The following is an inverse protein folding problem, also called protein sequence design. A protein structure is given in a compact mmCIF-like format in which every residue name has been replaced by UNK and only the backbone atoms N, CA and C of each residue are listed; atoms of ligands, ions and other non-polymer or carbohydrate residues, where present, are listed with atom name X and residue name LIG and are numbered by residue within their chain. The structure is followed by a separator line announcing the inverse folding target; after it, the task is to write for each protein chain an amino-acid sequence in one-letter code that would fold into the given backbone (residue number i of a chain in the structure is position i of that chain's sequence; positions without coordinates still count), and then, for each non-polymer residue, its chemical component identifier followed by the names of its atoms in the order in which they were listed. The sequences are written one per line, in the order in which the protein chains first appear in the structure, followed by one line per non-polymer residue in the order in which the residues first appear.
data_IF_478829583499
#
_entry.id   IF_478829583499
#
_cell.length_a   1.000
_cell.length_b   1.000
_cell.length_c   1.000
_cell.angle_alpha   90.00
_cell.angle_beta   90.00
_cell.angle_gamma   90.00
#
_symmetry.space_group_name_H-M   'P 1'
#
loop_
_entity.id
_entity.type
_entity.pdbx_description
1 polymer ?
#
# COMPACT_ATOMS: atom_id res chain seq x y z
N UNK A 1 -2.84 27.80 10.85
CA UNK A 1 -3.65 28.84 9.83
C UNK A 1 -5.27 28.28 10.62
N UNK A 2 -5.84 29.48 10.83
CA UNK A 2 -7.43 29.59 10.86
C UNK A 2 -8.29 29.55 9.89
N UNK A 3 -8.85 28.98 10.17
CA UNK A 3 -10.65 28.72 9.16
C UNK A 3 -11.49 28.51 10.07
N UNK A 4 -12.44 29.81 9.11
CA UNK A 4 -14.19 29.36 9.50
C UNK A 4 -14.65 28.25 8.53
N UNK A 5 -16.06 28.10 9.45
CA UNK A 5 -16.45 26.69 9.02
C UNK A 5 -17.48 27.08 7.59
N UNK A 6 -17.74 28.79 7.45
CA UNK A 6 -17.51 28.82 6.53
C UNK A 6 -16.78 28.45 5.01
N UNK A 7 -15.67 29.34 5.40
CA UNK A 7 -14.37 29.08 4.42
C UNK A 7 -13.77 27.35 4.43
N UNK A 8 -14.55 26.62 5.09
CA UNK A 8 -13.80 24.86 5.26
C UNK A 8 -14.99 24.85 4.26
N UNK A 9 -16.44 25.48 4.68
CA UNK A 9 -18.04 24.49 3.54
C UNK A 9 -17.37 24.88 1.99
N UNK A 10 -17.22 26.15 1.43
CA UNK A 10 -16.73 26.67 0.37
C UNK A 10 -15.70 25.68 -0.03
N UNK A 11 -14.88 25.63 0.75
CA UNK A 11 -13.60 24.94 -0.20
C UNK A 11 -13.63 22.95 -0.18
N UNK A 12 -14.87 22.38 0.64
CA UNK A 12 -14.85 21.20 0.57
C UNK A 12 -16.76 20.82 -0.19
N UNK A 13 -16.78 22.08 -0.41
CA UNK A 13 -18.56 22.24 -1.46
C UNK A 13 -19.52 21.32 -0.70
N UNK A 14 -19.59 21.64 0.86
CA UNK A 14 -20.33 21.68 1.44
C UNK A 14 -21.46 22.35 2.27
N UNK A 15 -21.81 22.08 3.07
CA UNK A 15 -23.11 23.22 4.23
C UNK A 15 -22.64 22.83 5.00
N UNK A 16 -22.82 24.20 5.89
CA UNK A 16 -23.00 24.65 7.57
C UNK A 16 -24.25 24.53 7.99
N UNK A 17 -24.36 23.36 9.14
CA UNK A 17 -24.99 23.78 9.99
C UNK A 17 -25.25 24.06 11.42
N UNK A 18 -25.26 25.10 11.59
CA UNK A 18 -25.04 25.79 13.06
C UNK A 18 -24.24 27.39 12.70
N UNK A 19 -23.10 27.83 13.86
CA UNK A 19 -22.46 28.78 13.55
C UNK A 19 -21.30 28.60 12.64
N UNK A 20 -21.34 29.14 11.34
CA UNK A 20 -20.53 29.81 10.34
C UNK A 20 -19.57 30.62 10.54
N UNK A 21 -19.55 30.84 11.26
CA UNK A 21 -18.42 32.08 12.20
C UNK A 21 -17.32 31.29 12.99
N UNK A 22 -17.56 30.05 13.19
CA UNK A 22 -16.67 29.60 14.65
C UNK A 22 -15.23 28.75 13.28
N UNK A 23 -14.38 29.25 14.20
CA UNK A 23 -12.81 28.95 13.51
C UNK A 23 -12.13 27.71 14.48
N UNK A 24 -11.67 27.15 13.16
CA UNK A 24 -10.76 26.17 14.31
C UNK A 24 -9.54 26.10 13.14
N UNK A 25 -8.32 25.66 14.18
CA UNK A 25 -7.18 25.89 13.77
C UNK A 25 -5.92 24.39 14.08
N UNK A 26 -6.83 23.45 14.38
CA UNK A 26 -6.44 21.62 14.62
C UNK A 26 -7.16 21.03 14.31
N UNK A 27 -7.00 19.64 13.89
CA UNK A 27 -7.58 18.28 13.46
C UNK A 27 -7.27 17.49 15.23
N UNK A 28 -8.97 17.12 15.32
CA UNK A 28 -8.46 16.17 16.67
C UNK A 28 -9.65 14.75 16.67
N UNK A 29 -9.09 13.83 16.62
CA UNK A 29 -10.23 12.61 16.97
C UNK A 29 -10.90 12.89 17.54
N UNK A 30 -12.61 12.59 16.87
CA UNK A 30 -14.04 12.80 17.74
C UNK A 30 -14.24 12.77 19.02
N UNK A 31 -13.91 11.31 19.73
CA UNK A 31 -13.45 10.98 20.57
C UNK A 31 -12.79 11.62 21.42
N UNK A 32 -11.68 12.45 20.93
CA UNK A 32 -11.02 13.43 21.48
C UNK A 32 -11.13 15.19 21.31
N UNK A 33 -12.08 15.24 20.83
CA UNK A 33 -12.29 16.88 20.20
C UNK A 33 -12.24 17.80 21.71
N UNK A 34 -11.53 18.86 21.10
CA UNK A 34 -11.38 19.85 21.67
C UNK A 34 -11.91 21.41 20.77
N UNK A 35 -12.07 22.15 21.90
CA UNK A 35 -12.42 23.77 21.43
C UNK A 35 -11.22 23.88 20.31
N UNK A 36 -11.81 24.76 19.12
CA UNK A 36 -11.07 24.94 17.80
C UNK A 36 -10.42 24.08 17.38
N UNK A 37 -10.79 22.46 17.54
CA UNK A 37 -10.48 21.38 16.53
C UNK A 37 -11.29 21.45 15.23
N UNK A 38 -11.46 20.82 14.63
CA UNK A 38 -12.27 20.24 12.94
C UNK A 38 -11.60 18.60 13.84
N UNK A 39 -13.14 17.63 13.59
CA UNK A 39 -13.28 15.79 13.80
C UNK A 39 -14.01 15.77 12.61
N UNK A 40 -14.16 14.68 12.40
CA UNK A 40 -15.23 14.00 11.46
C UNK A 40 -15.96 12.55 11.90
N UNK A 41 -17.22 12.43 11.64
CA UNK A 41 -17.63 11.40 11.54
C UNK A 41 -18.23 10.87 10.19
N UNK A 42 -17.54 9.92 9.52
CA UNK A 42 -17.53 8.38 8.26
C UNK A 42 -18.12 7.37 8.41
N UNK A 43 -17.68 6.90 10.00
CA UNK A 43 -18.60 5.73 10.49
C UNK A 43 -19.17 5.79 11.95
N UNK A 44 -20.44 5.11 11.27
CA UNK A 44 -21.53 5.28 12.53
C UNK A 44 -21.31 4.37 13.59
N UNK A 45 -20.45 4.01 13.90
CA UNK A 45 -19.99 3.03 15.36
C UNK A 45 -18.98 4.19 16.48
N UNK A 46 -19.09 5.51 15.74
CA UNK A 46 -18.56 6.36 16.18
C UNK A 46 -19.61 7.84 16.36
N UNK A 47 -21.06 7.48 16.12
CA UNK A 47 -21.71 8.64 15.95
C UNK A 47 -21.69 9.10 17.76
N UNK A 48 -22.17 7.70 19.02
CA UNK A 48 -22.11 8.71 20.07
C UNK A 48 -21.28 9.72 20.77
N UNK A 49 -19.76 9.92 20.11
CA UNK A 49 -18.86 10.51 19.94
C UNK A 49 -19.68 11.88 19.65
N UNK A 50 -19.92 12.13 18.51
CA UNK A 50 -20.53 13.18 18.29
C UNK A 50 -21.32 14.08 18.79
N UNK A 51 -22.17 13.51 20.17
CA UNK A 51 -22.31 14.15 21.07
C UNK A 51 -21.95 14.32 22.32
N UNK A 52 -21.07 14.10 22.28
CA UNK A 52 -20.17 14.02 23.50
C UNK A 52 -19.02 14.93 23.20
N UNK A 53 -18.33 15.33 21.68
CA UNK A 53 -17.28 15.96 21.43
C UNK A 53 -17.19 17.22 21.76
N UNK A 54 -16.13 17.91 22.32
CA UNK A 54 -16.03 18.92 22.36
C UNK A 54 -14.87 20.03 20.83
N UNK A 55 -15.03 19.11 19.92
CA UNK A 55 -14.86 19.71 18.61
C UNK A 55 -15.75 20.70 18.58
N UNK A 56 -15.36 22.07 17.58
CA UNK A 56 -16.00 23.28 17.30
C UNK A 56 -16.49 22.95 16.13
N UNK A 57 -15.71 22.02 14.85
CA UNK A 57 -16.27 21.66 14.09
C UNK A 57 -16.31 20.01 13.60
N UNK A 58 -17.51 19.18 13.57
CA UNK A 58 -17.63 18.34 12.82
C UNK A 58 -17.84 18.00 11.53
N UNK A 59 -17.26 17.48 10.69
CA UNK A 59 -17.67 16.80 8.92
C UNK A 59 -18.42 15.51 9.55
N UNK A 60 -19.64 15.67 8.46
CA UNK A 60 -20.66 14.48 8.13
C UNK A 60 -21.18 14.43 6.69
N UNK A 61 -21.62 13.20 6.29
CA UNK A 61 -22.18 13.29 5.08
C UNK A 61 -23.49 13.52 4.88
N UNK A 62 -23.82 14.34 3.74
CA UNK A 62 -25.13 14.83 3.75
C UNK A 62 -26.30 14.41 4.35
N UNK A 63 -26.26 13.03 4.26
CA UNK A 63 -27.99 12.00 4.66
C UNK A 63 -27.78 11.91 5.99
N UNK A 64 -26.54 12.21 6.48
CA UNK A 64 -26.45 12.04 8.14
C UNK A 64 -27.49 12.54 9.10
N UNK A 65 -28.27 11.79 10.07
CA UNK A 65 -29.35 12.53 10.70
C UNK A 65 -29.12 12.23 11.97
N UNK A 66 -28.54 13.42 12.61
CA UNK A 66 -28.43 13.30 14.11
C UNK A 66 -29.75 12.99 15.01
N UNK A 67 -29.81 11.78 16.27
CA UNK A 67 -30.81 11.17 16.73
C UNK A 67 -30.84 12.30 18.49
N UNK A 68 -30.11 13.31 18.77
CA UNK A 68 -29.80 14.17 19.78
C UNK A 68 -29.49 15.77 19.13
N UNK A 69 -29.34 16.60 19.78
CA UNK A 69 -28.90 17.84 19.27
C UNK A 69 -27.27 17.65 19.79
N UNK A 70 -26.83 18.67 18.34
CA UNK A 70 -25.21 18.29 18.52
C UNK A 70 -24.77 19.89 19.10
N UNK A 71 -23.67 19.89 19.89
CA UNK A 71 -23.18 21.48 20.22
C UNK A 71 -22.25 21.77 19.05
N UNK A 72 -21.42 20.98 18.39
CA UNK A 72 -20.72 21.22 17.05
C UNK A 72 -21.57 22.35 16.07
N UNK A 73 -20.64 22.97 15.59
CA UNK A 73 -21.16 23.12 14.44
C UNK A 73 -20.81 21.76 13.21
N UNK A 74 -21.91 21.69 12.34
CA UNK A 74 -21.71 20.64 11.63
C UNK A 74 -21.16 20.95 9.71
N UNK A 75 -20.21 20.53 9.25
CA UNK A 75 -20.29 20.85 7.65
C UNK A 75 -20.79 19.52 7.43
N UNK A 76 -21.87 19.25 5.98
CA UNK A 76 -22.25 18.46 5.29
C UNK A 76 -21.64 18.14 4.23
N UNK A 77 -21.13 17.44 3.91
CA UNK A 77 -20.48 17.06 2.12
C UNK A 77 -20.66 15.46 1.80
N UNK A 78 -20.26 15.32 1.48
CA UNK A 78 -21.11 14.11 0.17
C UNK A 78 -20.23 12.55 0.88
N UNK A 79 -19.21 12.98 0.91
CA UNK A 79 -17.71 11.55 1.68
C UNK A 79 -17.17 12.41 3.07
N UNK A 80 -17.25 12.33 3.75
CA UNK A 80 -16.68 12.41 5.75
C UNK A 80 -15.40 12.59 5.24
N UNK A 81 -15.04 11.40 4.68
CA UNK A 81 -13.73 10.49 5.06
C UNK A 81 -12.74 11.45 3.78
N UNK A 82 -13.51 11.46 2.77
CA UNK A 82 -12.56 11.91 1.65
C UNK A 82 -12.31 13.80 1.87
N UNK A 83 -13.49 14.08 2.29
CA UNK A 83 -13.64 15.94 2.70
C UNK A 83 -12.30 16.07 4.21
N UNK A 84 -12.44 15.27 5.24
CA UNK A 84 -10.91 15.10 5.81
C UNK A 84 -9.58 15.06 5.30
N UNK A 85 -9.39 14.08 4.25
CA UNK A 85 -8.09 13.79 3.82
C UNK A 85 -7.94 14.81 2.46
N UNK A 86 -8.81 15.81 1.84
CA UNK A 86 -8.34 16.95 1.05
C UNK A 86 -7.84 17.90 2.30
N UNK A 87 -8.85 18.19 3.48
CA UNK A 87 -8.02 19.47 4.54
C UNK A 87 -6.64 18.92 5.39
N UNK A 88 -6.80 17.32 5.35
CA UNK A 88 -4.57 16.92 5.89
C UNK A 88 -3.85 17.21 4.94
N UNK A 89 -4.69 16.94 3.39
CA UNK A 89 -3.55 17.53 2.67
C UNK A 89 -3.48 18.82 2.21
N UNK A 90 -4.15 19.58 2.27
CA UNK A 90 -4.27 21.23 2.46
C UNK A 90 -3.25 21.88 2.88
N UNK A 91 -3.50 21.17 4.60
CA UNK A 91 -2.93 21.74 5.60
C UNK A 91 -1.34 21.26 5.70
N UNK A 92 -1.26 20.06 5.02
CA UNK A 92 -0.09 19.53 4.93
C UNK A 92 0.86 20.49 3.81
N UNK A 93 0.19 20.78 2.78
CA UNK A 93 0.85 21.78 1.62
C UNK A 93 1.10 22.85 1.94
N UNK A 94 0.43 23.53 3.19
CA UNK A 94 0.23 24.70 3.49
C UNK A 94 1.89 25.17 4.30
N UNK A 95 2.45 23.51 4.39
CA UNK A 95 3.62 23.66 5.77
C UNK A 95 4.16 24.26 4.56
N UNK A 96 5.32 25.08 5.16
CA UNK A 96 6.41 25.63 4.32
C UNK A 96 7.51 24.65 3.55
N UNK A 97 7.55 24.04 2.80
CA UNK A 97 8.75 23.14 2.19
C UNK A 97 10.21 23.66 2.28
N UNK A 98 11.02 23.14 2.95
CA UNK A 98 12.49 23.43 2.94
C UNK A 98 13.09 23.53 1.20
N UNK A 99 14.01 24.33 1.42
CA UNK A 99 14.61 25.01 -0.25
C UNK A 99 16.17 25.24 0.32
N UNK A 100 16.72 24.91 -0.87
CA UNK A 100 18.50 24.63 -0.69
C UNK A 100 19.00 23.75 0.01
N UNK A 101 20.12 23.80 -0.82
CA UNK A 101 21.33 22.61 -0.46
C UNK A 101 22.03 22.87 0.98
N UNK A 102 22.19 21.93 1.50
CA UNK A 102 22.72 21.79 3.13
C UNK A 102 24.38 21.90 2.93
N UNK A 103 25.47 22.45 3.74
CA UNK A 103 26.34 22.29 3.55
C UNK A 103 27.08 21.25 3.50
N UNK A 104 26.57 20.15 4.51
CA UNK A 104 27.29 18.95 4.92
C UNK A 104 26.21 18.23 4.20
N UNK A 105 25.69 18.49 3.01
CA UNK A 105 25.03 17.46 1.75
C UNK A 105 26.63 17.29 0.46
N UNK A 106 26.48 16.05 0.16
CA UNK A 106 27.50 15.67 -0.97
C UNK A 106 26.66 15.78 -2.40
N UNK A 107 27.15 16.93 -3.22
CA UNK A 107 26.45 16.51 -4.88
C UNK A 107 27.10 17.05 -5.73
N UNK A 108 27.29 16.13 -6.50
CA UNK A 108 28.11 15.77 -7.76
C UNK A 108 28.13 16.92 -8.62
N UNK A 109 29.28 17.55 -9.44
CA UNK A 109 29.53 18.45 -9.56
C UNK A 109 28.82 18.23 -11.15
N UNK A 110 29.02 17.28 -11.73
CA UNK A 110 28.35 16.57 -12.77
C UNK A 110 26.82 15.89 -12.94
N UNK A 111 26.23 16.20 -10.85
CA UNK A 111 24.68 16.26 -10.73
C UNK A 111 24.27 17.58 -11.45
N UNK A 112 22.59 17.24 -11.76
CA UNK A 112 21.55 18.59 -11.91
C UNK A 112 20.74 18.38 -11.13
N UNK A 113 20.53 19.66 -10.47
CA UNK A 113 19.32 19.31 -9.46
C UNK A 113 18.40 20.85 -9.81
N UNK A 114 17.27 20.45 -9.93
CA UNK A 114 16.27 21.53 -10.21
C UNK A 114 15.47 22.54 -9.30
N UNK A 115 15.25 23.14 -9.85
CA UNK A 115 14.50 24.47 -9.06
C UNK A 115 13.83 24.24 -7.42
N UNK A 116 14.09 25.01 -6.48
CA UNK A 116 13.29 24.71 -5.35
C UNK A 116 12.71 23.20 -4.36
N UNK A 117 14.51 22.64 -4.85
CA UNK A 117 14.45 21.62 -3.91
C UNK A 117 15.48 22.04 -2.85
N UNK A 118 15.25 20.57 -2.16
CA UNK A 118 16.08 20.84 -0.86
C UNK A 118 16.99 19.50 -0.53
N UNK A 119 17.67 19.62 0.11
CA UNK A 119 19.11 18.73 -0.38
C UNK A 119 19.54 18.79 1.34
N UNK A 120 19.52 17.91 1.83
CA UNK A 120 19.30 17.49 4.04
C UNK A 120 21.00 17.30 3.73
N UNK A 121 21.10 17.29 5.50
CA UNK A 121 22.44 17.43 5.61
C UNK A 121 23.02 15.64 5.24
N UNK A 122 24.20 15.50 5.46
CA UNK A 122 24.81 14.28 4.73
C UNK A 122 23.72 13.13 4.03
N UNK A 123 22.91 14.34 3.13
CA UNK A 123 22.27 13.50 1.56
C UNK A 123 23.49 13.37 0.80
N UNK A 124 23.67 12.27 -0.06
CA UNK A 124 24.41 12.07 -1.32
C UNK A 124 23.64 11.75 -2.46
N UNK A 125 24.25 12.52 -3.50
CA UNK A 125 23.59 13.21 -4.79
C UNK A 125 24.58 12.57 -5.60
N UNK A 126 24.85 11.29 -6.31
CA UNK A 126 26.11 10.79 -7.52
C UNK A 126 26.17 11.20 -8.66
N UNK A 127 27.76 11.39 -9.26
CA UNK A 127 27.27 11.57 -10.55
C UNK A 127 26.62 11.67 -11.46
N UNK A 128 26.57 12.47 -12.76
CA UNK A 128 25.84 12.06 -13.18
C UNK A 128 23.88 12.00 -13.42
N UNK A 129 23.83 12.37 -11.80
CA UNK A 129 22.21 12.42 -11.48
C UNK A 129 20.93 13.58 -11.64
N UNK A 130 19.83 13.32 -12.57
CA UNK A 130 19.30 13.77 -12.58
C UNK A 130 17.92 14.49 -11.45
N UNK A 131 17.88 15.38 -10.97
CA UNK A 131 16.78 15.27 -9.65
C UNK A 131 16.00 16.81 -9.96
N UNK A 132 14.93 16.54 -10.09
CA UNK A 132 13.53 17.27 -11.04
C UNK A 132 13.32 17.99 -9.58
N UNK A 133 12.25 19.62 -10.19
CA UNK A 133 11.54 20.77 -9.46
C UNK A 133 11.52 20.49 -8.16
N UNK A 134 11.51 20.83 -7.51
CA UNK A 134 10.54 21.08 -5.95
C UNK A 134 10.95 19.49 -5.12
N UNK A 135 11.83 18.88 -5.35
CA UNK A 135 12.09 17.53 -4.74
C UNK A 135 13.05 17.45 -3.59
N UNK A 136 12.27 16.74 -2.59
CA UNK A 136 13.33 16.98 -1.17
C UNK A 136 13.76 15.42 -0.72
N UNK A 137 15.37 15.79 -0.74
CA UNK A 137 15.80 14.67 -0.42
C UNK A 137 16.42 15.17 1.57
N UNK A 138 15.89 14.41 2.30
CA UNK A 138 16.12 14.48 3.67
C UNK A 138 16.80 13.24 4.04
N UNK A 139 17.63 14.20 5.20
CA UNK A 139 18.97 13.76 5.90
C UNK A 139 19.43 12.38 5.76
N UNK A 140 20.62 12.08 4.79
CA UNK A 140 21.51 10.45 4.70
C UNK A 140 20.80 9.99 3.26
N UNK A 141 19.57 10.79 2.91
CA UNK A 141 18.89 10.02 1.66
C UNK A 141 20.20 9.66 0.14
N UNK A 142 20.46 8.72 -0.17
CA UNK A 142 21.24 8.40 -0.62
C UNK A 142 20.65 8.37 -2.79
N UNK A 143 21.20 8.74 -3.65
CA UNK A 143 20.92 8.80 -5.04
C UNK A 143 22.08 8.42 -5.59
N UNK A 144 22.49 7.23 -6.12
CA UNK A 144 23.37 6.67 -6.53
C UNK A 144 23.54 7.45 -8.35
N UNK A 145 24.74 7.33 -8.76
CA UNK A 145 25.16 7.55 -10.10
C UNK A 145 24.31 7.68 -10.94
N UNK A 146 24.16 8.46 -12.11
CA UNK A 146 23.29 8.53 -13.09
C UNK A 146 21.44 7.79 -12.63
N UNK A 147 21.03 7.86 -11.65
CA UNK A 147 19.69 7.78 -11.36
C UNK A 147 19.26 9.22 -11.85
N UNK A 148 17.43 9.03 -12.25
CA UNK A 148 16.81 10.23 -12.34
C UNK A 148 16.08 10.00 -11.33
N UNK A 149 15.22 11.35 -10.85
CA UNK A 149 14.33 11.68 -9.93
C UNK A 149 13.52 12.59 -10.14
N UNK A 150 12.24 12.42 -10.68
CA UNK A 150 11.42 13.35 -11.62
C UNK A 150 11.05 14.78 -9.99
N UNK A 151 10.10 15.50 -10.51
CA UNK A 151 9.79 16.43 -9.97
C UNK A 151 9.10 16.39 -8.67
N UNK A 152 8.94 16.84 -7.77
CA UNK A 152 8.08 17.02 -6.19
C UNK A 152 8.24 15.64 -5.50
N UNK A 153 9.40 14.77 -5.58
CA UNK A 153 9.27 14.07 -5.08
C UNK A 153 9.42 14.06 -3.58
N UNK A 154 9.88 13.10 -2.77
CA UNK A 154 10.21 13.00 -1.12
C UNK A 154 10.65 11.75 -1.02
N UNK A 155 12.27 12.33 -0.60
CA UNK A 155 12.99 11.02 -0.55
C UNK A 155 13.35 11.49 1.64
N UNK A 156 13.04 10.46 2.13
CA UNK A 156 12.62 10.34 3.84
C UNK A 156 14.36 9.72 4.23
N UNK A 157 14.55 10.43 5.28
CA UNK A 157 15.83 10.07 6.05
C UNK A 157 16.13 8.39 5.44
N UNK A 158 17.31 8.72 4.93
CA UNK A 158 17.80 6.73 4.74
C UNK A 158 17.43 6.31 3.82
N UNK A 159 16.03 6.88 2.91
CA UNK A 159 16.02 6.20 1.36
C UNK A 159 17.13 6.00 0.59
N UNK A 160 17.48 4.90 -0.12
CA UNK A 160 18.60 4.74 -0.85
C UNK A 160 18.14 4.62 -2.53
N UNK A 161 18.41 4.97 -3.46
CA UNK A 161 18.16 4.99 -4.67
C UNK A 161 19.32 4.99 -5.58
N UNK A 162 19.55 3.32 -6.19
CA UNK A 162 21.11 3.25 -6.75
C UNK A 162 20.95 3.61 -7.78
N UNK A 163 22.36 3.31 -8.00
CA UNK A 163 22.60 4.13 -9.72
C UNK A 163 21.93 3.30 -10.98
N UNK A 164 21.33 3.94 -11.89
CA UNK A 164 20.62 4.00 -13.32
C UNK A 164 19.16 3.88 -13.27
N UNK A 165 18.73 4.08 -12.02
CA UNK A 165 17.27 3.71 -11.57
C UNK A 165 16.47 4.84 -11.88
N UNK A 166 14.94 4.52 -12.36
CA UNK A 166 14.12 6.35 -12.67
C UNK A 166 12.92 5.92 -11.83
N UNK A 167 13.04 7.18 -11.31
CA UNK A 167 11.76 7.79 -10.78
C UNK A 167 10.83 8.66 -10.98
N UNK A 168 9.47 8.79 -11.05
CA UNK A 168 8.55 9.39 -12.14
C UNK A 168 8.43 10.67 -11.22
N UNK A 169 7.60 11.75 -11.43
CA UNK A 169 7.16 12.57 -10.45
C UNK A 169 5.98 12.54 -8.95
N UNK A 170 6.50 13.10 -8.26
CA UNK A 170 5.45 12.58 -7.05
C UNK A 170 6.07 11.59 -6.11
N UNK A 171 6.59 11.15 -6.64
CA UNK A 171 7.13 9.93 -5.44
C UNK A 171 7.56 9.96 -4.18
N UNK A 172 7.10 9.22 -3.45
CA UNK A 172 7.60 9.35 -2.19
C UNK A 172 7.98 8.15 -1.39
N UNK A 173 9.32 7.97 -1.29
CA UNK A 173 10.56 7.17 -0.14
C UNK A 173 10.34 7.34 1.21
N UNK A 174 9.78 6.13 1.78
CA UNK A 174 9.67 6.50 3.29
C UNK A 174 10.94 5.75 3.87
N UNK A 175 11.72 6.27 5.04
CA UNK A 175 12.98 6.57 5.41
C UNK A 175 13.25 4.52 5.65
N UNK A 176 14.83 4.35 5.10
CA UNK A 176 14.70 2.92 5.47
C UNK A 176 14.81 2.57 3.44
N UNK A 177 13.31 2.62 2.92
CA UNK A 177 13.79 2.01 1.87
C UNK A 177 14.69 1.96 0.84
N UNK A 178 14.61 0.74 0.11
CA UNK A 178 15.76 0.55 -0.67
C UNK A 178 15.49 0.19 -2.03
N UNK A 179 15.60 1.17 -3.65
CA UNK A 179 15.17 0.97 -4.76
C UNK A 179 16.41 0.73 -5.90
N UNK A 180 16.41 -0.88 -6.21
CA UNK A 180 17.23 -1.04 -6.87
C UNK A 180 18.30 -2.08 -6.64
N UNK A 181 18.19 -2.53 -5.16
CA UNK A 181 19.27 -3.51 -4.58
C UNK A 181 19.32 -4.93 -5.73
N UNK A 182 20.59 -5.51 -5.77
CA UNK A 182 20.68 -6.69 -6.58
C UNK A 182 18.90 -7.95 -6.04
N UNK A 183 19.15 -8.33 -7.29
CA UNK A 183 17.61 -9.50 -6.75
C UNK A 183 18.42 -10.42 -6.44
N UNK A 184 17.97 -11.29 -6.21
CA UNK A 184 18.07 -13.16 -5.28
C UNK A 184 18.76 -13.61 -6.74
N UNK A 185 19.87 -13.75 -7.45
CA UNK A 185 19.85 -14.51 -8.61
C UNK A 185 21.45 -15.37 -8.00
N UNK A 186 21.26 -16.77 -7.94
CA UNK A 186 22.18 -17.70 -7.86
C UNK A 186 21.88 -18.79 -8.66
N UNK A 187 22.90 -19.13 -9.76
CA UNK A 187 23.45 -20.23 -10.32
C UNK A 187 23.90 -21.37 -9.36
N UNK A 188 22.90 -22.58 -9.14
CA UNK A 188 23.66 -23.49 -8.41
C UNK A 188 24.59 -24.32 -9.31
N UNK A 189 25.85 -24.56 -8.34
CA UNK A 189 27.03 -25.39 -9.38
C UNK A 189 27.59 -26.68 -8.70
N UNK A 190 28.35 -27.45 -8.72
CA UNK A 190 28.50 -28.82 -7.68
C UNK A 190 28.95 -28.47 -6.29
N UNK A 191 29.68 -26.76 -6.13
CA UNK A 191 30.41 -26.76 -4.92
C UNK A 191 29.72 -25.46 -4.40
N UNK A 192 28.45 -24.82 -4.89
CA UNK A 192 27.57 -23.72 -3.77
C UNK A 192 27.10 -23.40 -4.97
N UNK A 193 27.21 -21.75 -5.05
CA UNK A 193 25.78 -20.83 -5.46
C UNK A 193 26.82 -19.92 -5.98
N UNK A 194 26.84 -19.70 -7.48
CA UNK A 194 27.33 -18.39 -7.92
C UNK A 194 26.37 -17.27 -8.27
N UNK A 195 26.66 -16.10 -8.23
CA UNK A 195 26.06 -15.38 -8.30
C UNK A 195 25.81 -14.63 -9.48
N UNK A 196 24.32 -14.52 -9.93
CA UNK A 196 24.05 -13.96 -11.78
C UNK A 196 24.26 -12.50 -11.23
N UNK A 197 24.84 -11.74 -11.72
CA UNK A 197 24.86 -10.29 -12.06
C UNK A 197 23.70 -9.57 -12.08
N UNK A 198 23.33 -8.28 -11.86
CA UNK A 198 21.93 -8.03 -11.57
C UNK A 198 22.03 -6.48 -12.34
N UNK A 199 22.40 -6.51 -13.93
CA UNK A 199 22.43 -5.95 -14.64
C UNK A 199 21.34 -4.44 -15.16
N UNK A 200 20.20 -4.69 -14.73
CA UNK A 200 18.54 -4.05 -14.84
C UNK A 200 18.72 -3.15 -14.49
N UNK A 201 17.65 -2.16 -13.86
CA UNK A 201 17.31 -1.11 -13.10
C UNK A 201 15.75 -1.42 -12.31
N UNK A 202 15.53 -0.63 -11.66
CA UNK A 202 13.83 -0.49 -11.42
C UNK A 202 13.42 0.92 -12.04
N UNK A 203 12.11 0.97 -12.59
CA UNK A 203 11.31 1.90 -13.09
C UNK A 203 10.25 2.19 -12.09
N UNK A 204 10.37 3.28 -11.16
CA UNK A 204 8.83 3.81 -10.10
C UNK A 204 7.98 4.86 -11.49
N UNK A 205 7.34 5.01 -11.30
CA UNK A 205 6.37 6.38 -12.38
C UNK A 205 5.21 6.45 -11.60
N UNK A 206 5.06 7.68 -11.83
CA UNK A 206 4.47 8.99 -10.95
C UNK A 206 3.25 8.19 -9.87
N UNK A 207 3.27 9.04 -8.40
CA UNK A 207 2.43 8.91 -7.91
C UNK A 207 2.49 7.74 -6.76
N UNK A 208 3.52 7.38 -6.90
CA UNK A 208 3.94 5.96 -6.23
C UNK A 208 4.62 6.63 -4.59
N UNK A 209 3.82 5.31 -3.53
CA UNK A 209 4.34 5.91 -2.67
C UNK A 209 5.23 4.25 -1.88
N UNK A 210 6.00 4.99 -1.08
CA UNK A 210 7.02 3.53 -0.54
C UNK A 210 7.42 3.70 0.61
N UNK A 211 6.81 2.26 1.65
CA UNK A 211 6.57 2.57 2.47
C UNK A 211 8.17 2.16 3.36
N UNK A 212 8.55 2.94 4.90
CA UNK A 212 9.42 2.20 5.76
C UNK A 212 10.01 0.59 5.47
N UNK A 213 10.98 0.90 5.18
CA UNK A 213 12.22 -0.41 5.07
C UNK A 213 11.75 -1.25 3.98
N UNK A 214 10.88 -0.99 3.14
CA UNK A 214 10.72 -1.62 1.34
C UNK A 214 11.46 -2.07 0.53
N UNK A 215 12.00 -2.61 0.51
CA UNK A 215 12.46 -3.12 -0.82
C UNK A 215 12.35 -3.61 -2.61
N UNK A 216 12.86 -2.85 -3.10
CA UNK A 216 12.70 -3.27 -5.01
C UNK A 216 13.72 -3.42 -5.67
N UNK A 217 13.76 -4.91 -5.94
CA UNK A 217 15.24 -5.00 -6.69
C UNK A 217 15.04 -4.57 -8.12
N UNK A 218 16.52 -4.77 -8.13
CA UNK A 218 16.60 -4.21 -9.79
C UNK A 218 16.31 -5.64 -10.51
N UNK A 219 16.04 -5.35 -11.78
CA UNK A 219 15.97 -6.69 -12.72
C UNK A 219 17.48 -7.21 -12.92
N UNK A 220 17.42 -8.49 -13.58
CA UNK A 220 18.52 -8.97 -14.01
C UNK A 220 18.98 -8.51 -15.51
N UNK A 221 17.87 -8.09 -15.74
CA UNK A 221 18.26 -7.84 -17.42
C UNK A 221 16.89 -6.37 -17.60
N UNK A 222 16.95 -5.53 -17.98
CA UNK A 222 15.80 -4.27 -18.21
C UNK A 222 15.48 -4.12 -17.20
N UNK A 223 13.98 -4.03 -16.76
CA UNK A 223 13.20 -3.29 -15.55
C UNK A 223 12.80 -4.10 -14.65
N UNK A 224 12.31 -3.40 -13.22
CA UNK A 224 11.65 -4.28 -12.28
C UNK A 224 10.53 -3.03 -12.37
N UNK A 225 9.06 -2.74 -12.26
CA UNK A 225 8.12 -2.06 -12.99
C UNK A 225 6.84 -1.69 -11.72
N UNK A 226 7.37 -0.70 -10.77
CA UNK A 226 6.36 -0.17 -10.24
C UNK A 226 5.53 0.82 -10.95
N UNK A 227 4.61 0.90 -11.42
CA UNK A 227 3.20 1.25 -12.33
C UNK A 227 2.73 2.58 -11.24
N UNK A 228 1.79 3.84 -12.09
CA UNK A 228 1.87 4.96 -11.47
C UNK A 228 0.31 4.34 -10.63
N UNK A 229 0.76 5.41 -9.49
CA UNK A 229 -0.66 4.92 -8.33
C UNK A 229 -0.19 4.32 -7.34
N UNK A 230 0.49 3.44 -7.29
CA UNK A 230 1.15 1.89 -6.37
C UNK A 230 1.46 2.53 -4.90
N UNK A 231 0.57 1.94 -4.49
CA UNK A 231 0.94 2.12 -3.09
C UNK A 231 1.69 0.51 -2.46
N UNK A 232 3.56 0.91 -1.35
CA UNK A 232 3.36 0.04 -1.30
C UNK A 232 3.39 0.22 0.70
N UNK A 233 3.35 -0.64 1.34
CA UNK A 233 3.41 -0.01 3.13
C UNK A 233 4.49 -0.88 3.40
N UNK A 234 5.26 -0.56 4.93
CA UNK A 234 6.04 -1.08 5.26
C UNK A 234 6.58 -2.15 4.79
N UNK A 235 7.86 -2.81 5.02
CA UNK A 235 8.49 -3.74 5.18
C UNK A 235 8.27 -4.98 3.73
N UNK A 236 7.24 -4.62 2.53
CA UNK A 236 7.54 -5.13 1.13
C UNK A 236 8.92 -5.19 0.26
N UNK A 237 8.54 -6.94 0.08
CA UNK A 237 9.69 -6.80 -0.65
C UNK A 237 8.93 -7.30 -2.34
N UNK A 238 9.74 -6.72 -3.34
CA UNK A 238 9.47 -6.85 -4.20
C UNK A 238 10.77 -7.42 -4.99
N UNK A 239 10.54 -8.83 -5.76
CA UNK A 239 11.83 -8.98 -5.78
C UNK A 239 12.23 -8.49 -7.98
N UNK A 240 13.14 -8.86 -8.18
CA UNK A 240 13.74 -9.00 -9.43
C UNK A 240 12.74 -9.10 -10.27
N UNK A 241 12.69 -8.39 -11.84
CA UNK A 241 12.05 -8.81 -13.14
C UNK A 241 10.37 -8.37 -12.82
N UNK A 242 10.06 -7.98 -11.82
CA UNK A 242 9.01 -7.54 -11.60
C UNK A 242 7.68 -6.80 -11.59
N UNK A 243 6.70 -6.90 -12.29
CA UNK A 243 5.83 -5.77 -12.91
C UNK A 243 4.57 -5.92 -11.76
N UNK A 244 4.73 -4.50 -11.19
CA UNK A 244 3.41 -4.03 -10.18
C UNK A 244 2.49 -3.38 -10.93
N UNK A 245 1.07 -3.64 -11.48
CA UNK A 245 -0.11 -2.43 -11.97
C UNK A 245 -0.47 -1.10 -11.51
N UNK A 246 -0.74 -0.17 -12.05
CA UNK A 246 -1.55 0.42 -11.62
C UNK A 246 -2.37 0.80 -10.23
N UNK A 247 -2.24 1.43 -9.94
CA UNK A 247 -3.07 1.36 -8.00
C UNK A 247 -2.81 0.64 -7.50
N UNK A 248 -2.48 -0.54 -7.51
CA UNK A 248 -2.54 -1.20 -6.63
C UNK A 248 -1.86 -0.87 -5.34
N UNK A 249 -2.17 -1.57 -4.05
CA UNK A 249 -1.99 -1.65 -3.14
C UNK A 249 -1.72 -2.95 -2.51
N UNK A 250 -0.34 -2.34 -1.83
CA UNK A 250 0.08 -3.88 -0.55
C UNK A 250 0.10 -3.30 0.93
N UNK A 251 -0.04 -3.77 1.45
CA UNK A 251 -0.23 -3.94 3.11
C UNK A 251 1.19 -4.57 3.66
N UNK A 252 1.37 -4.37 4.76
CA UNK A 252 2.81 -4.48 5.06
C UNK A 252 3.35 -6.05 5.01
N UNK A 253 5.01 -6.23 4.69
CA UNK A 253 5.23 -7.46 5.09
C UNK A 253 4.95 -8.37 3.95
N UNK A 254 3.96 -7.59 2.89
CA UNK A 254 3.85 -8.62 1.25
C UNK A 254 5.10 -8.88 0.53
N UNK A 255 5.32 -9.96 0.70
CA UNK A 255 6.53 -10.20 -0.85
C UNK A 255 6.00 -10.81 -1.99
N UNK A 256 6.60 -10.03 -2.82
CA UNK A 256 6.72 -10.79 -4.10
C UNK A 256 7.57 -10.87 -4.66
N UNK A 257 7.44 -12.71 -4.87
CA UNK A 257 9.30 -13.36 -5.80
C UNK A 257 8.66 -12.87 -7.16
N UNK A 258 10.60 -13.21 -7.69
CA UNK A 258 10.88 -12.68 -9.03
C UNK A 258 10.04 -12.92 -10.39
N UNK A 259 9.80 -12.07 -11.27
CA UNK A 259 9.41 -12.14 -12.83
C UNK A 259 7.95 -12.65 -12.27
N UNK A 260 7.29 -11.95 -11.47
CA UNK A 260 5.68 -11.97 -11.19
C UNK A 260 5.23 -10.54 -11.77
N UNK A 261 4.18 -10.67 -12.57
CA UNK A 261 3.44 -9.73 -13.42
C UNK A 261 1.90 -9.41 -12.29
N UNK A 262 2.03 -8.48 -11.94
CA UNK A 262 0.22 -7.99 -11.30
C UNK A 262 -0.15 -6.92 -11.69
N UNK A 263 -1.11 -7.26 -12.03
CA UNK A 263 -2.53 -5.95 -12.76
C UNK A 263 -2.50 -4.97 -11.89
N UNK A 264 -3.77 -4.41 -12.98
CA UNK A 264 -4.33 -2.77 -11.95
C UNK A 264 -5.34 -3.69 -10.77
N UNK A 265 -5.03 -2.09 -9.66
CA UNK A 265 -5.86 -2.03 -8.74
C UNK A 265 -6.57 -3.51 -7.56
N UNK A 266 -4.82 -4.06 -7.65
CA UNK A 266 -4.84 -5.51 -6.99
C UNK A 266 -4.99 -4.77 -5.23
N UNK A 267 -5.17 -5.34 -4.51
CA UNK A 267 -5.32 -5.04 -3.11
C UNK A 267 -4.96 -6.47 -2.26
N UNK A 268 -3.53 -6.48 -1.50
CA UNK A 268 -3.32 -7.24 -0.94
C UNK A 268 -2.93 -7.73 0.69
N UNK A 269 -3.41 -7.74 1.32
CA UNK A 269 -3.69 -7.96 2.97
C UNK A 269 -2.34 -8.17 3.47
N UNK A 270 -1.97 -7.76 4.28
CA UNK A 270 -0.51 -7.74 5.29
C UNK A 270 -0.48 -9.16 5.42
N UNK A 271 1.42 -9.85 4.66
CA UNK A 271 2.07 -11.12 5.14
C UNK A 271 1.39 -12.10 4.05
N UNK A 272 1.02 -11.09 2.74
CA UNK A 272 0.97 -11.86 1.31
C UNK A 272 1.90 -12.53 0.78
N UNK A 273 2.49 -13.89 0.84
CA UNK A 273 3.39 -14.09 -0.04
C UNK A 273 3.08 -14.10 -1.73
N UNK A 274 3.47 -13.98 -2.68
CA UNK A 274 3.32 -14.35 -3.93
C UNK A 274 4.82 -15.30 -4.49
N UNK A 275 4.25 -16.12 -5.27
CA UNK A 275 4.63 -16.82 -6.00
C UNK A 275 5.44 -16.32 -7.45
N UNK A 276 6.82 -16.93 -7.55
CA UNK A 276 7.65 -16.33 -8.88
C UNK A 276 7.04 -16.92 -10.05
N UNK A 277 7.19 -15.77 -10.96
CA UNK A 277 7.11 -16.43 -12.60
C UNK A 277 5.02 -16.58 -13.02
N UNK A 278 4.45 -16.00 -12.08
CA UNK A 278 3.09 -16.09 -12.19
C UNK A 278 2.37 -14.46 -12.52
N UNK A 279 1.35 -14.62 -13.00
CA UNK A 279 0.70 -13.57 -13.68
C UNK A 279 -1.03 -13.25 -12.77
N UNK A 280 -0.88 -12.14 -11.75
CA UNK A 280 -2.01 -12.01 -11.33
C UNK A 280 -2.85 -10.97 -12.12
N UNK A 281 -4.26 -11.07 -12.52
CA UNK A 281 -4.85 -10.37 -13.44
C UNK A 281 -5.41 -8.93 -12.37
N UNK A 282 -6.06 -7.85 -13.07
CA UNK A 282 -6.53 -6.94 -12.58
C UNK A 282 -7.93 -7.20 -11.14
N UNK A 283 -7.70 -6.36 -10.12
CA UNK A 283 -8.39 -6.18 -9.14
C UNK A 283 -8.54 -7.48 -8.61
N UNK A 284 -7.56 -8.72 -8.11
CA UNK A 284 -7.73 -9.67 -7.02
C UNK A 284 -7.73 -8.57 -5.76
N UNK A 285 -8.24 -9.18 -5.21
CA UNK A 285 -8.60 -8.90 -3.32
C UNK A 285 -7.74 -10.10 -2.54
N UNK A 286 -6.61 -9.93 -1.80
CA UNK A 286 -6.34 -10.75 -0.95
C UNK A 286 -6.05 -10.57 0.16
N UNK A 287 -6.96 -11.58 1.40
CA UNK A 287 -7.12 -11.61 2.84
C UNK A 287 -5.50 -11.90 3.16
N UNK A 288 -5.47 -11.03 4.55
CA UNK A 288 -3.69 -11.24 4.97
C UNK A 288 -3.55 -12.70 4.97
N UNK A 289 -1.84 -12.53 5.39
CA UNK A 289 -1.67 -13.75 5.45
C UNK A 289 -1.98 -15.09 4.14
N UNK A 290 -2.46 -15.00 3.40
CA UNK A 290 -2.29 -15.41 2.10
C UNK A 290 -1.55 -16.12 1.45
N UNK A 291 -1.15 -17.43 0.79
CA UNK A 291 -0.57 -17.49 -0.21
C UNK A 291 -0.81 -17.85 -1.56
N UNK A 292 -0.57 -17.18 -2.35
CA UNK A 292 -0.40 -17.41 -3.99
C UNK A 292 0.31 -18.10 -4.72
N UNK A 293 0.27 -19.12 -4.69
CA UNK A 293 1.00 -20.19 -5.62
C UNK A 293 1.06 -20.32 -7.03
N UNK A 294 0.04 -19.87 -7.46
CA UNK A 294 -0.26 -20.37 -9.11
C UNK A 294 -0.70 -18.89 -9.58
N UNK A 295 -0.65 -18.72 -11.31
CA UNK A 295 -1.67 -17.37 -11.27
C UNK A 295 -3.09 -17.99 -11.60
N UNK A 296 -3.52 -16.05 -11.82
CA UNK A 296 -4.87 -15.70 -11.38
C UNK A 296 -5.04 -14.89 -12.25
N UNK A 297 -4.89 -15.05 -14.08
CA UNK A 297 -4.80 -14.28 -14.95
C UNK A 297 -6.50 -13.58 -15.12
N UNK A 298 -7.34 -14.55 -14.86
CA UNK A 298 -8.81 -13.53 -15.13
C UNK A 298 -8.92 -12.18 -14.58
N UNK A 299 -8.28 -11.98 -13.09
CA UNK A 299 -8.56 -11.42 -11.72
C UNK A 299 -10.21 -11.35 -11.53
N UNK A 300 -10.42 -10.02 -11.03
CA UNK A 300 -12.40 -9.51 -10.07
C UNK A 300 -12.52 -10.87 -9.45
N UNK A 301 -11.13 -11.30 -8.48
CA UNK A 301 -11.27 -12.40 -7.86
C UNK A 301 -11.04 -12.12 -6.35
N UNK A 302 -11.81 -11.94 -5.36
CA UNK A 302 -11.39 -12.20 -3.72
C UNK A 302 -10.77 -13.70 -3.35
N UNK A 303 -10.03 -13.91 -3.06
CA UNK A 303 -9.18 -15.01 -2.05
C UNK A 303 -8.50 -14.63 -0.70
N UNK A 304 -8.79 -15.66 0.24
CA UNK A 304 -8.02 -15.42 1.13
C UNK A 304 -7.67 -17.39 2.04
N UNK A 305 -7.07 -16.98 2.57
CA UNK A 305 -6.23 -18.12 3.40
C UNK A 305 -5.78 -18.12 4.84
N UNK A 306 -5.36 -19.10 5.31
CA UNK A 306 -4.65 -19.26 6.69
C UNK A 306 -5.57 -17.94 7.89
N UNK A 307 -6.98 -18.37 8.06
CA UNK A 307 -7.73 -17.66 9.04
C UNK A 307 -7.63 -18.08 10.41
N UNK A 308 -6.68 -17.67 11.31
CA UNK A 308 -7.09 -17.83 13.11
C UNK A 308 -8.24 -18.63 13.70
N UNK A 309 -8.24 -19.53 13.76
CA UNK A 309 -8.95 -20.61 14.65
C UNK A 309 -8.93 -20.72 16.19
N UNK A 310 -9.54 -21.15 17.05
CA UNK A 310 -9.75 -21.55 18.45
C UNK A 310 -8.81 -22.73 18.12
N UNK A 311 -8.20 -22.72 18.94
CA UNK A 311 -6.99 -23.84 19.14
C UNK A 311 -7.41 -25.18 19.26
N UNK A 312 -8.00 -25.62 20.02
CA UNK A 312 -8.76 -26.86 20.26
C UNK A 312 -9.02 -27.15 18.24
N UNK A 313 -9.93 -26.50 17.53
CA UNK A 313 -10.30 -26.66 16.38
C UNK A 313 -8.79 -26.71 15.58
N UNK A 314 -8.22 -25.91 15.61
CA UNK A 314 -6.54 -25.84 15.08
C UNK A 314 -5.86 -27.06 15.34
N UNK A 315 -5.99 -27.83 16.21
CA UNK A 315 -5.41 -29.15 16.29
C UNK A 315 -6.14 -30.38 15.89
N UNK A 316 -6.82 -30.28 15.85
CA UNK A 316 -7.78 -31.37 15.21
C UNK A 316 -7.46 -31.06 13.66
N UNK A 317 -8.06 -29.95 12.81
CA UNK A 317 -7.60 -30.06 11.86
C UNK A 317 -6.50 -30.20 11.41
N UNK A 318 -5.41 -29.85 11.95
CA UNK A 318 -4.08 -29.85 11.26
C UNK A 318 -3.63 -31.45 11.19
N UNK A 319 -4.60 -32.17 12.35
CA UNK A 319 -4.37 -34.11 12.09
C UNK A 319 -5.01 -34.12 10.83
N UNK A 320 -6.23 -33.69 10.79
CA UNK A 320 -7.22 -34.42 9.56
C UNK A 320 -6.50 -33.74 7.86
N UNK A 321 -5.71 -32.22 8.30
CA UNK A 321 -5.07 -31.88 7.05
C UNK A 321 -4.08 -32.57 6.54
N UNK A 322 -3.37 -33.27 7.38
CA UNK A 322 -2.05 -34.12 6.44
C UNK A 322 -3.05 -35.61 6.31
N UNK A 323 -4.04 -35.80 6.34
CA UNK A 323 -4.93 -37.46 6.45
C UNK A 323 -5.46 -37.04 4.79
N UNK A 324 -5.81 -35.78 4.71
CA UNK A 324 -6.63 -35.66 3.36
C UNK A 324 -6.79 -36.31 2.07
N UNK A 325 -5.48 -36.55 1.54
CA UNK A 325 -5.50 -37.25 0.44
C UNK A 325 -5.30 -39.25 1.04
N UNK A 326 -5.09 -39.43 2.26
CA UNK A 326 -5.92 -41.30 2.40
C UNK A 326 -7.63 -41.02 2.70
N UNK A 327 -7.92 -39.92 3.09
CA UNK A 327 -9.52 -39.49 3.80
C UNK A 327 -10.13 -39.25 2.23
N UNK A 328 -9.79 -38.75 1.41
CA UNK A 328 -10.27 -38.68 0.18
C UNK A 328 -9.75 -40.11 -1.11
N UNK A 329 -9.21 -40.61 -0.95
CA UNK A 329 -8.69 -41.87 -1.63
C UNK A 329 -10.42 -43.10 -1.10
N UNK A 330 -10.17 -43.12 0.59
CA UNK A 330 -11.31 -43.77 1.35
C UNK A 330 -12.80 -43.42 0.62
N UNK A 331 -12.93 -42.18 0.42
CA UNK A 331 -14.34 -41.74 0.27
C UNK A 331 -14.42 -42.11 -0.85
N UNK A 332 -13.79 -42.32 -1.81
CA UNK A 332 -13.42 -42.32 -3.15
C UNK A 332 -14.20 -44.02 -3.32
N UNK A 333 -13.57 -44.95 -2.38
CA UNK A 333 -13.77 -46.02 -2.20
C UNK A 333 -15.00 -46.17 -1.97
N UNK A 334 -15.73 -45.92 -0.55
CA UNK A 334 -17.01 -45.78 -0.58
C UNK A 334 -18.53 -45.42 -1.31
N UNK A 335 -18.09 -44.37 -1.89
CA UNK A 335 -18.58 -43.94 -3.36
C UNK A 335 -19.05 -45.06 -4.34
N UNK A 336 -18.28 -46.01 -4.78
CA UNK A 336 -17.72 -47.01 -5.67
C UNK A 336 -18.48 -48.27 -5.05
N UNK A 337 -18.03 -48.63 -4.31
CA UNK A 337 -18.99 -49.44 -3.07
C UNK A 337 -20.44 -49.23 -2.93
N UNK A 338 -21.15 -47.82 -2.60
CA UNK A 338 -22.52 -47.64 -2.59
C UNK A 338 -23.04 -47.70 -3.77
N UNK A 339 -22.25 -47.06 -4.94
CA UNK A 339 -22.86 -47.35 -6.29
C UNK A 339 -23.21 -49.27 -7.02
N UNK A 340 -21.84 -49.59 -6.15
CA UNK A 340 -22.25 -51.21 -6.20
C UNK A 340 -23.41 -51.38 -5.89
N UNK A 341 -24.10 -51.14 -4.62
CA UNK A 341 -24.81 -51.71 -3.70
C UNK A 341 -26.17 -51.45 -4.29
N UNK A 342 -26.29 -50.18 -4.41
CA UNK A 342 -27.43 -49.65 -5.47
C UNK A 342 -27.79 -50.16 -6.54
N UNK A 343 -26.96 -50.75 -7.37
CA UNK A 343 -27.42 -51.42 -8.37
C UNK A 343 -27.56 -52.98 -8.19
N UNK A 344 -27.04 -53.64 -7.23
CA UNK A 344 -27.07 -54.82 -6.47
C UNK A 344 -29.02 -54.79 -6.23
N UNK A 345 -29.29 -53.39 -5.25
CA UNK A 345 -30.71 -53.42 -4.82
C UNK A 345 -31.90 -53.65 -6.09
N UNK A 346 -31.21 -52.19 -7.04
CA UNK A 346 -32.34 -52.10 -8.36
C UNK A 346 -32.54 -53.52 -9.16
N UNK A 347 -31.60 -54.12 -9.28
CA UNK A 347 -31.63 -55.68 -10.13
C UNK A 347 -32.25 -56.40 -9.07
N UNK A 348 -32.49 -56.75 -7.76
CA UNK A 348 -32.85 -57.36 -7.10
C UNK A 348 -34.92 -57.12 -6.75
N UNK A 349 -35.71 -55.58 -7.39
CA UNK A 349 -36.61 -55.48 -7.49
C UNK A 349 -36.64 -55.82 -8.78
N UNK A 350 -36.33 -55.58 -9.81
CA UNK A 350 -36.85 -56.07 -11.37
C UNK A 350 -37.05 -57.32 -11.22
N UNK A 351 -36.60 -57.97 -10.24
CA UNK A 351 -36.65 -59.67 -10.36
C UNK A 351 -37.78 -60.46 -9.61
N UNK A 352 -38.60 -59.40 -9.02
CA UNK A 352 -39.96 -59.69 -8.28
C UNK A 352 -40.63 -59.40 -8.89
#
# INVERSE_FOLDING_TARGET
MEFSAQQIAQYLQGEVEGNEHVTVKTFAKIEEGVEGAISFLANAKYTNYLYETKSSIVLVNRDFKPEHPVAATLIRVDNAYEAIARLLTLYQQATAKRTGIHPLAFVAESAKVGENCYIGPFAYVGDEVEIGDGTQLYPHAVVEERAKVGSNCVLYPNAVVYHDCILGNRVVLHSGCVIGADGFGFAPSATGYEKIPQIGIVTIEDDVEIGANTCVDRSTMGSTYIRKGVKLDNLVQIAHNCEVGEHTVMSAQVGVAGSTKIGKWCMFGGQVGIAGHIQIGDKVFTGAQSGIAGSLPKGNVTIQGSPAIEYKNFARSSILYKRLPEIYAEMNKMKDELAELKNKLENKNDAV
#
